data_IF_675724750683
#
_entry.id   IF_675724750683
#
_cell.length_a   1.000
_cell.length_b   1.000
_cell.length_c   1.000
_cell.angle_alpha   90.00
_cell.angle_beta   90.00
_cell.angle_gamma   90.00
#
_symmetry.space_group_name_H-M   'P 1'
#
loop_
_entity.id
_entity.type
_entity.pdbx_description
1 polymer ?
#
# COMPACT_ATOMS: atom_id res chain seq x y z
N UNK A 1 -3.37 26.70 9.36
CA UNK A 1 -2.73 26.22 8.45
C UNK A 1 -3.28 26.95 7.02
N UNK A 2 -4.23 27.33 6.49
CA UNK A 2 -4.71 27.93 5.39
C UNK A 2 -5.17 29.05 6.09
N UNK A 3 -4.60 30.69 5.51
CA UNK A 3 -5.20 31.78 6.54
C UNK A 3 -4.85 32.63 5.12
N UNK A 4 -4.00 33.00 4.33
CA UNK A 4 -3.57 33.80 3.42
C UNK A 4 -3.29 33.89 1.90
N UNK A 5 -3.92 32.67 1.60
CA UNK A 5 -4.10 32.71 0.27
C UNK A 5 -3.01 31.66 -0.43
N UNK A 6 -2.06 31.16 0.18
CA UNK A 6 -1.03 30.23 -0.04
C UNK A 6 -1.92 29.22 -0.33
N UNK A 7 -1.22 27.96 -1.84
CA UNK A 7 -1.28 27.11 -1.83
C UNK A 7 -0.74 26.19 -1.19
N UNK A 8 -1.55 25.20 -0.29
CA UNK A 8 -1.23 23.83 0.30
C UNK A 8 -0.77 22.65 -0.28
N UNK A 9 0.18 22.66 -0.53
CA UNK A 9 -0.46 20.92 -1.16
C UNK A 9 0.29 19.55 0.21
N UNK A 10 -0.97 18.55 -0.06
CA UNK A 10 -0.25 17.30 0.31
C UNK A 10 -0.24 16.77 -0.26
N UNK A 11 0.34 15.39 -0.47
CA UNK A 11 0.71 13.83 -1.04
C UNK A 11 -0.18 12.70 0.14
N UNK A 12 -0.61 11.67 -0.29
CA UNK A 12 -1.57 10.66 -0.52
C UNK A 12 -0.49 9.62 0.28
N UNK A 13 -0.70 8.91 1.37
CA UNK A 13 -0.05 8.12 1.87
C UNK A 13 -0.96 6.63 1.19
N UNK A 14 -2.15 7.00 1.46
CA UNK A 14 -2.57 5.31 1.07
C UNK A 14 -3.80 5.87 0.10
N UNK A 15 -4.42 5.12 -0.62
CA UNK A 15 -5.72 4.93 -1.54
C UNK A 15 -6.88 5.56 -0.33
N UNK A 16 -6.98 6.73 -1.04
CA UNK A 16 -8.57 6.89 -0.22
C UNK A 16 -9.86 6.37 -1.58
N UNK A 17 -10.03 5.10 -1.24
CA UNK A 17 -11.63 4.42 -2.35
C UNK A 17 -13.26 4.98 -1.43
N UNK A 18 -13.60 6.07 -2.44
CA UNK A 18 -15.23 6.55 -2.30
C UNK A 18 -15.98 6.25 -2.92
N UNK A 19 -17.23 5.66 -2.26
CA UNK A 19 -18.22 5.96 -3.48
C UNK A 19 -19.27 6.63 -3.02
N UNK A 20 -18.54 8.24 -2.39
CA UNK A 20 -19.63 9.36 -1.76
C UNK A 20 -19.52 10.12 -2.89
N UNK A 21 -20.48 11.08 -3.42
CA UNK A 21 -19.98 12.31 -4.07
C UNK A 21 -19.65 13.46 -3.56
N UNK A 22 -19.72 13.69 -2.22
CA UNK A 22 -19.27 14.41 -1.32
C UNK A 22 -17.34 14.40 -1.04
N UNK A 23 -16.86 13.11 -1.20
CA UNK A 23 -15.96 12.43 -0.73
C UNK A 23 -14.82 12.53 -1.70
N UNK A 24 -13.11 12.70 -1.70
CA UNK A 24 -12.17 13.01 -2.73
C UNK A 24 -11.69 11.63 -2.78
N UNK A 25 -11.78 10.65 -3.92
CA UNK A 25 -11.01 9.63 -4.24
C UNK A 25 -9.63 10.11 -4.55
N UNK A 26 -8.74 9.28 -4.37
CA UNK A 26 -7.06 9.28 -4.72
C UNK A 26 -6.20 7.67 -4.57
N UNK A 27 -5.11 8.08 -4.73
CA UNK A 27 -4.16 6.90 -5.08
C UNK A 27 -3.12 7.29 -4.25
N UNK A 28 -2.12 6.13 -3.80
CA UNK A 28 -1.42 6.93 -2.43
C UNK A 28 -0.25 7.25 -3.63
N UNK A 29 0.44 8.17 -3.38
CA UNK A 29 1.09 9.12 -4.19
C UNK A 29 0.92 10.37 -4.74
N UNK A 30 -0.64 10.64 -4.89
CA UNK A 30 -1.12 11.33 -5.41
C UNK A 30 -1.28 12.87 -4.54
N UNK A 31 -0.54 13.78 -5.43
CA UNK A 31 -0.85 15.56 -4.80
C UNK A 31 -2.15 16.03 -4.50
N UNK A 32 -2.42 16.35 -3.67
CA UNK A 32 -3.84 17.25 -3.04
C UNK A 32 -3.64 18.44 -2.95
N UNK A 33 -4.27 19.32 -3.67
CA UNK A 33 -4.41 20.94 -3.17
C UNK A 33 -5.31 20.87 -1.62
N UNK A 34 -4.81 21.36 -0.73
CA UNK A 34 -5.60 21.39 0.28
C UNK A 34 -6.28 22.81 0.58
N UNK A 35 -7.62 22.57 0.29
CA UNK A 35 -8.32 23.99 -0.08
C UNK A 35 -8.88 24.85 1.51
N UNK A 36 -9.20 23.61 2.37
CA UNK A 36 -10.10 23.61 3.84
C UNK A 36 -9.73 22.48 4.91
N UNK A 37 -8.60 23.41 5.57
CA UNK A 37 -7.94 22.43 7.59
C UNK A 37 -8.09 22.66 8.23
N UNK A 38 -9.53 23.25 8.31
CA UNK A 38 -10.19 23.86 10.05
C UNK A 38 -10.77 22.72 10.43
N UNK A 39 -11.17 21.80 10.19
CA UNK A 39 -11.67 20.53 10.48
C UNK A 39 -9.80 19.59 10.76
N UNK A 40 -10.12 19.01 12.17
CA UNK A 40 -8.85 17.80 12.65
C UNK A 40 -8.83 16.82 11.74
N UNK A 41 -10.01 16.40 11.48
CA UNK A 41 -10.11 14.91 10.59
C UNK A 41 -9.70 14.70 9.17
N UNK A 42 -10.87 16.17 8.98
CA UNK A 42 -11.66 15.71 7.26
C UNK A 42 -11.18 17.29 6.96
N UNK A 43 -10.42 17.03 5.69
CA UNK A 43 -10.54 18.43 5.12
C UNK A 43 -10.58 18.16 3.34
N UNK A 44 -11.11 19.51 3.22
CA UNK A 44 -11.46 19.58 1.63
C UNK A 44 -10.61 19.90 1.21
N UNK A 45 -10.22 19.43 -0.72
CA UNK A 45 -8.70 19.63 -1.07
C UNK A 45 -9.41 18.74 -2.97
N UNK A 46 -8.62 19.52 -4.00
CA UNK A 46 -8.62 19.35 -4.85
C UNK A 46 -7.24 18.27 -5.33
N UNK A 47 -8.02 17.55 -6.38
CA UNK A 47 -7.25 17.05 -7.22
C UNK A 47 -7.54 17.04 -8.74
N UNK A 48 -6.66 16.64 -10.20
CA UNK A 48 -6.70 17.07 -11.08
C UNK A 48 -7.68 16.60 -11.77
N UNK A 49 -8.12 15.66 -11.36
CA UNK A 49 -10.02 14.91 -11.25
C UNK A 49 -11.32 15.08 -10.64
N UNK A 50 -10.85 16.38 -9.80
CA UNK A 50 -12.36 17.17 -8.98
C UNK A 50 -11.79 17.34 -7.38
N UNK A 51 -12.66 17.83 -6.83
CA UNK A 51 -12.72 18.29 -5.23
C UNK A 51 -13.39 17.45 -4.63
N UNK A 52 -13.34 17.60 -3.27
CA UNK A 52 -14.28 16.72 -2.08
C UNK A 52 -13.49 16.64 -0.96
N UNK A 53 -14.08 16.16 0.18
CA UNK A 53 -13.75 15.97 1.52
C UNK A 53 -12.89 14.50 1.56
N UNK A 54 -11.66 14.37 2.27
CA UNK A 54 -10.65 13.37 2.75
C UNK A 54 -10.17 13.42 3.93
N UNK A 55 -9.88 12.23 4.43
CA UNK A 55 -9.27 12.43 6.11
C UNK A 55 -7.97 12.55 5.76
N UNK A 56 -7.72 14.08 6.69
CA UNK A 56 -6.67 14.33 6.99
C UNK A 56 -4.96 13.65 7.32
N UNK A 57 -5.53 12.25 8.10
CA UNK A 57 -4.71 11.06 8.52
C UNK A 57 -4.25 10.22 7.03
N UNK A 58 -4.76 10.24 5.93
CA UNK A 58 -4.42 9.75 4.91
C UNK A 58 -3.29 10.22 4.30
N UNK A 59 -2.50 11.77 4.33
CA UNK A 59 -1.79 12.51 3.52
C UNK A 59 -0.74 12.81 4.68
N UNK A 60 0.51 13.46 3.91
CA UNK A 60 1.18 14.51 4.25
C UNK A 60 1.80 15.52 3.54
N UNK A 61 1.41 16.72 4.76
CA UNK A 61 1.88 17.93 3.90
C UNK A 61 3.16 17.76 3.48
N UNK A 62 3.53 18.86 2.05
CA UNK A 62 4.76 18.79 2.29
C UNK A 62 5.63 19.88 2.66
N UNK A 63 6.73 19.64 3.02
CA UNK A 63 7.50 20.22 3.32
C UNK A 63 7.63 21.67 3.07
N UNK A 64 8.00 21.90 2.23
CA UNK A 64 8.54 22.88 0.85
C UNK A 64 6.96 23.26 -0.14
N UNK A 65 6.28 24.40 0.53
CA UNK A 65 4.84 25.19 0.09
C UNK A 65 5.12 25.15 -1.68
N UNK A 66 5.73 26.09 -1.86
CA UNK A 66 6.40 27.80 -2.47
C UNK A 66 6.34 26.90 -4.23
N UNK A 67 6.28 25.67 -4.41
CA UNK A 67 6.56 25.63 -6.14
C UNK A 67 5.02 25.57 -6.95
N UNK A 68 5.12 26.08 -7.93
CA UNK A 68 3.76 25.99 -9.15
C UNK A 68 4.30 25.28 -9.37
N UNK A 69 3.71 24.33 -10.23
CA UNK A 69 3.82 22.36 -11.04
C UNK A 69 4.38 22.92 -11.81
N UNK A 70 5.02 23.77 -12.50
CA UNK A 70 5.97 23.88 -13.64
C UNK A 70 7.62 24.27 -13.81
N UNK A 71 8.05 23.99 -12.88
CA UNK A 71 9.53 24.22 -13.52
C UNK A 71 10.61 23.02 -14.21
N UNK A 72 9.43 21.79 -14.62
CA UNK A 72 10.01 21.37 -15.66
C UNK A 72 9.97 21.59 -17.09
N UNK A 73 8.79 22.68 -17.14
CA UNK A 73 9.06 23.92 -18.57
C UNK A 73 10.06 24.94 -18.14
N UNK A 74 10.65 25.27 -17.43
CA UNK A 74 11.17 26.65 -17.64
C UNK A 74 12.83 25.92 -18.01
N UNK A 75 13.27 24.65 -17.91
CA UNK A 75 14.59 23.61 -18.76
C UNK A 75 14.81 23.91 -20.04
N UNK A 76 14.02 24.11 -20.64
CA UNK A 76 13.71 24.39 -22.48
C UNK A 76 14.36 25.66 -22.71
N UNK A 77 14.47 27.21 -21.84
CA UNK A 77 14.71 27.78 -22.33
C UNK A 77 15.65 29.17 -21.55
N UNK A 78 16.86 28.86 -22.61
CA UNK A 78 17.89 29.93 -22.33
C UNK A 78 18.85 30.05 -21.72
N UNK A 79 19.90 30.51 -21.81
CA UNK A 79 21.50 30.26 -21.53
C UNK A 79 21.75 32.04 -21.19
N UNK A 80 22.20 32.00 -19.78
CA UNK A 80 22.99 33.28 -19.50
C UNK A 80 23.53 32.97 -17.64
N UNK A 81 24.15 32.56 -17.92
CA UNK A 81 25.30 32.39 -16.65
C UNK A 81 26.17 34.03 -16.27
N UNK A 82 25.68 34.43 -15.21
CA UNK A 82 26.75 34.71 -13.74
C UNK A 82 26.52 35.91 -13.08
N UNK A 83 25.60 35.60 -11.88
CA UNK A 83 25.61 36.02 -10.70
C UNK A 83 24.25 34.77 -9.83
N UNK A 84 23.49 34.58 -10.62
CA UNK A 84 22.18 33.72 -9.81
C UNK A 84 22.82 32.37 -9.10
N UNK A 85 23.87 31.92 -9.25
CA UNK A 85 24.16 30.52 -9.13
C UNK A 85 24.41 29.84 -7.58
N UNK A 86 25.07 31.18 -7.15
CA UNK A 86 25.32 30.57 -5.15
C UNK A 86 24.15 31.18 -5.15
N UNK A 87 23.20 31.93 -5.02
CA UNK A 87 22.17 31.85 -4.18
C UNK A 87 21.13 31.33 -4.79
N UNK A 88 20.64 30.46 -5.86
CA UNK A 88 19.54 29.39 -6.30
C UNK A 88 20.06 28.03 -5.31
N UNK A 89 21.69 27.73 -5.62
CA UNK A 89 22.17 26.71 -4.87
C UNK A 89 22.08 26.42 -2.84
N UNK A 90 22.48 28.24 -2.73
CA UNK A 90 21.89 28.28 -1.25
C UNK A 90 20.24 27.76 -0.90
N UNK A 91 19.66 28.13 -1.56
CA UNK A 91 17.76 28.28 -1.47
C UNK A 91 17.44 26.58 -1.29
N UNK A 92 18.12 25.75 -2.34
CA UNK A 92 18.17 24.33 -2.48
C UNK A 92 19.18 23.77 -1.49
N UNK A 93 19.70 24.29 -0.42
CA UNK A 93 20.27 23.78 0.51
C UNK A 93 19.52 24.00 1.57
N UNK A 94 19.09 25.23 1.53
CA UNK A 94 18.07 25.54 2.62
C UNK A 94 16.69 24.55 2.69
N UNK A 95 16.42 24.36 1.07
CA UNK A 95 15.07 23.41 1.15
C UNK A 95 15.69 21.74 1.52
N UNK A 96 16.80 21.42 1.30
CA UNK A 96 17.11 20.23 2.03
C UNK A 96 17.09 20.21 3.17
N UNK A 97 17.46 21.23 4.38
CA UNK A 97 18.04 21.57 5.66
C UNK A 97 16.39 20.90 6.04
N UNK A 98 15.49 21.79 5.06
CA UNK A 98 14.28 21.71 6.17
C UNK A 98 13.41 19.77 6.09
N UNK A 99 13.64 19.28 5.39
CA UNK A 99 13.41 17.90 4.97
C UNK A 99 14.25 17.34 6.08
N UNK A 100 15.58 17.65 6.24
CA UNK A 100 16.16 17.12 7.03
C UNK A 100 15.70 17.41 8.76
N UNK A 101 15.03 18.43 8.72
CA UNK A 101 14.97 18.85 10.24
C UNK A 101 13.79 18.48 10.34
N UNK A 102 12.97 18.12 9.14
CA UNK A 102 11.55 17.22 9.16
C UNK A 102 11.14 16.06 9.91
N UNK A 103 12.34 15.17 9.00
CA UNK A 103 12.59 14.02 9.24
C UNK A 103 12.70 14.06 10.70
N UNK A 104 13.99 14.41 10.84
CA UNK A 104 14.89 14.19 12.58
C UNK A 104 13.57 14.77 13.86
N UNK A 105 12.79 15.78 13.69
CA UNK A 105 11.70 15.90 14.37
C UNK A 105 10.34 15.01 14.55
N UNK A 106 9.79 14.94 13.05
CA UNK A 106 8.99 13.65 13.34
C UNK A 106 9.52 12.05 13.07
N UNK A 107 10.30 11.94 13.18
CA UNK A 107 11.50 10.11 14.05
C UNK A 107 11.10 10.79 16.10
N UNK A 108 11.61 11.94 16.04
CA UNK A 108 11.76 12.47 17.93
C UNK A 108 10.06 12.13 18.35
N UNK A 109 9.10 12.67 17.37
CA UNK A 109 7.67 12.91 17.94
C UNK A 109 7.11 11.41 17.91
N UNK A 110 7.13 10.48 17.03
CA UNK A 110 7.00 9.12 17.19
C UNK A 110 7.34 8.39 18.25
N UNK A 111 9.04 8.20 18.61
CA UNK A 111 9.98 7.63 19.59
C UNK A 111 8.35 7.91 20.62
N UNK A 112 8.59 8.99 21.02
CA UNK A 112 7.66 9.92 22.11
C UNK A 112 6.35 9.02 22.23
N UNK A 113 5.97 8.93 21.13
CA UNK A 113 4.16 8.49 21.02
C UNK A 113 4.33 6.66 21.30
N UNK A 114 5.42 5.85 20.64
CA UNK A 114 5.79 4.59 20.72
C UNK A 114 6.00 4.25 22.81
N UNK A 115 6.94 5.30 23.14
CA UNK A 115 7.31 5.00 24.53
C UNK A 115 5.74 5.78 25.33
N UNK A 116 5.17 6.42 25.11
CA UNK A 116 4.11 6.76 25.50
C UNK A 116 2.99 5.83 25.74
N UNK A 117 2.70 5.07 24.52
CA UNK A 117 2.28 3.79 24.26
C UNK A 117 2.42 2.42 25.26
N UNK A 118 4.40 1.90 25.45
CA UNK A 118 4.63 1.36 25.81
C UNK A 118 4.39 1.54 27.61
N UNK A 119 5.20 2.48 28.13
CA UNK A 119 5.04 3.25 29.40
C UNK A 119 3.77 3.29 30.39
N UNK A 120 2.99 4.05 29.24
CA UNK A 120 1.68 4.78 29.82
C UNK A 120 0.36 3.46 29.42
N UNK A 121 0.12 2.91 28.57
CA UNK A 121 -0.41 1.75 28.24
C UNK A 121 -0.42 0.19 28.64
N UNK A 122 0.73 0.07 27.94
CA UNK A 122 0.96 -1.73 28.19
C UNK A 122 1.40 -1.92 29.16
N UNK A 123 2.21 -0.98 30.02
CA UNK A 123 2.79 -1.38 31.45
C UNK A 123 1.59 -1.05 32.76
N UNK A 124 0.73 -0.35 32.49
CA UNK A 124 -0.56 -0.47 33.00
C UNK A 124 -1.31 -1.32 33.12
N UNK A 125 -1.32 -1.98 31.79
CA UNK A 125 -2.60 -3.40 31.44
C UNK A 125 -1.29 -4.33 32.04
N UNK A 126 -0.88 -4.74 31.97
CA UNK A 126 -0.05 -5.56 32.16
C UNK A 126 -0.11 -5.87 33.78
N UNK A 127 -0.42 -4.62 35.06
CA UNK A 127 -0.59 -4.66 36.04
C UNK A 127 -2.00 -5.44 36.62
N UNK A 128 -3.07 -5.02 35.48
CA UNK A 128 -4.41 -5.44 35.55
C UNK A 128 -4.77 -6.70 35.06
N UNK A 129 -3.95 -7.88 35.44
CA UNK A 129 -4.48 -8.81 35.03
C UNK A 129 -6.03 -9.38 35.05
N UNK A 130 -6.90 -8.72 35.84
CA UNK A 130 -7.93 -8.44 36.58
C UNK A 130 -9.23 -8.01 35.39
N UNK A 131 -8.52 -7.25 34.04
CA UNK A 131 -8.35 -6.80 33.76
C UNK A 131 -8.61 -7.37 32.12
N UNK A 132 -7.08 -7.36 32.07
CA UNK A 132 -6.49 -7.93 30.52
C UNK A 132 -6.00 -9.15 30.67
N UNK A 133 -6.22 -10.45 29.55
CA UNK A 133 -5.75 -11.06 29.75
C UNK A 133 -4.00 -11.05 28.60
N UNK A 134 -3.35 -11.61 28.48
CA UNK A 134 -2.22 -12.05 28.21
C UNK A 134 -2.41 -12.09 26.27
N UNK A 135 -3.38 -12.59 25.85
CA UNK A 135 -4.04 -12.64 24.68
C UNK A 135 -4.75 -11.49 24.43
N UNK A 136 -5.46 -10.70 25.20
CA UNK A 136 -6.26 -9.30 24.63
C UNK A 136 -4.84 -8.49 24.62
N UNK A 137 -3.83 -8.63 25.50
CA UNK A 137 -2.72 -7.84 25.08
C UNK A 137 -1.91 -7.54 23.90
N UNK A 138 -1.86 -8.90 23.64
CA UNK A 138 -0.91 -9.46 21.83
C UNK A 138 -2.06 -8.93 20.86
N UNK A 139 -3.00 -9.11 21.08
CA UNK A 139 -3.93 -8.65 19.90
C UNK A 139 -4.32 -7.30 19.80
N UNK A 140 -4.49 -6.02 20.92
CA UNK A 140 -4.34 -4.71 20.70
C UNK A 140 -2.88 -4.05 20.46
N UNK A 141 -1.89 -4.73 21.14
CA UNK A 141 -0.80 -4.42 21.06
C UNK A 141 0.01 -4.64 20.11
N UNK A 142 -0.06 -5.92 19.74
CA UNK A 142 1.29 -6.84 18.50
C UNK A 142 2.19 -6.66 19.12
N UNK A 143 3.09 -6.42 18.20
CA UNK A 143 4.81 -6.42 17.88
C UNK A 143 4.98 -4.98 18.48
N UNK A 144 4.44 -4.05 18.81
CA UNK A 144 4.67 -2.84 19.15
C UNK A 144 5.79 -2.33 20.15
N UNK A 145 6.40 -3.11 20.95
CA UNK A 145 7.60 -3.21 21.93
C UNK A 145 8.60 -3.54 21.34
N UNK A 146 8.49 -4.18 19.71
CA UNK A 146 9.99 -4.48 19.35
C UNK A 146 9.63 -3.25 18.29
N UNK A 147 9.17 -2.74 17.83
CA UNK A 147 8.80 -1.90 16.75
C UNK A 147 9.59 -0.57 17.76
N UNK A 148 9.26 -0.40 19.12
CA UNK A 148 9.90 0.92 19.77
C UNK A 148 11.69 0.61 20.33
N UNK A 149 11.91 -0.84 19.82
CA UNK A 149 12.92 -1.42 19.99
C UNK A 149 13.84 -0.56 19.08
N UNK A 150 13.51 -1.01 17.73
CA UNK A 150 14.07 -0.74 16.05
C UNK A 150 14.04 0.44 16.33
N UNK A 151 12.97 1.36 16.92
CA UNK A 151 12.93 2.83 16.10
C UNK A 151 13.67 3.76 17.57
N UNK A 152 14.39 3.60 18.40
CA UNK A 152 15.25 3.79 18.98
C UNK A 152 16.35 3.60 18.81
N UNK A 153 17.40 2.16 18.35
CA UNK A 153 18.36 2.19 17.37
C UNK A 153 18.57 3.64 15.82
N UNK A 154 17.14 3.33 15.06
CA UNK A 154 17.30 4.28 14.01
C UNK A 154 17.36 5.47 13.90
N UNK A 155 16.42 6.04 15.37
CA UNK A 155 16.94 7.72 15.50
C UNK A 155 18.21 7.59 15.96
N UNK A 156 18.82 7.17 17.01
CA UNK A 156 19.85 7.34 17.34
C UNK A 156 21.30 7.40 16.14
N UNK A 157 20.68 6.74 15.40
CA UNK A 157 21.53 6.48 14.25
C UNK A 157 21.33 7.92 13.02
N UNK A 158 20.53 8.06 13.21
CA UNK A 158 19.67 9.35 12.31
C UNK A 158 20.51 10.52 12.98
N UNK A 159 20.69 10.55 14.09
CA UNK A 159 20.97 11.63 15.30
C UNK A 159 22.52 11.66 15.45
N UNK A 160 22.86 10.71 14.80
CA UNK A 160 24.59 10.83 14.41
C UNK A 160 25.50 11.30 13.62
N UNK A 161 23.93 10.66 12.32
CA UNK A 161 24.32 11.38 11.07
C UNK A 161 24.07 12.78 10.70
N UNK A 162 23.41 13.40 11.73
CA UNK A 162 23.36 14.55 11.63
C UNK A 162 24.17 15.79 11.79
N UNK A 163 24.75 16.27 10.51
CA UNK A 163 25.64 17.50 10.95
C UNK A 163 25.13 18.84 11.27
N UNK A 164 25.76 19.49 12.36
CA UNK A 164 24.53 20.34 13.19
C UNK A 164 25.23 21.81 12.78
N UNK A 165 26.25 21.90 12.18
CA UNK A 165 27.08 23.04 11.40
C UNK A 165 26.71 23.58 9.65
N UNK A 166 26.14 22.30 9.35
CA UNK A 166 25.61 22.34 7.73
C UNK A 166 24.76 21.42 7.60
N UNK A 167 23.33 21.33 8.36
CA UNK A 167 21.93 20.01 8.25
C UNK A 167 22.33 19.62 6.75
N UNK A 168 22.01 20.21 5.68
CA UNK A 168 21.75 20.14 4.19
C UNK A 168 23.18 18.97 3.89
N UNK A 169 24.04 19.12 4.44
CA UNK A 169 25.26 17.57 4.22
C UNK A 169 25.30 16.49 5.05
N UNK A 170 23.95 16.44 5.69
CA UNK A 170 23.49 15.30 6.93
C UNK A 170 23.69 14.25 5.66
N UNK A 171 23.89 13.09 5.93
CA UNK A 171 23.81 11.52 5.03
C UNK A 171 22.70 11.00 5.47
N UNK A 172 21.65 10.91 5.33
CA UNK A 172 20.49 10.11 5.88
C UNK A 172 20.25 8.65 5.25
N UNK A 173 20.44 8.53 3.77
CA UNK A 173 20.46 7.43 3.19
C UNK A 173 20.82 5.96 3.75
N UNK A 174 21.90 5.91 3.92
CA UNK A 174 22.44 5.00 4.47
C UNK A 174 21.92 4.57 5.94
N UNK A 175 21.41 5.26 7.12
CA UNK A 175 20.70 4.41 7.50
C UNK A 175 19.53 4.04 7.78
N UNK A 176 18.47 4.29 6.38
CA UNK A 176 17.67 3.66 6.26
C UNK A 176 18.14 2.18 5.67
N UNK A 177 18.83 2.55 4.72
CA UNK A 177 19.46 0.73 4.13
C UNK A 177 20.19 -0.25 4.94
N UNK A 178 20.68 0.67 6.32
CA UNK A 178 21.47 -0.33 7.38
C UNK A 178 20.23 -1.09 8.02
N UNK A 179 18.77 -0.64 8.28
CA UNK A 179 17.96 -0.52 8.89
C UNK A 179 16.90 -1.46 8.01
N UNK A 180 16.93 -1.63 6.65
CA UNK A 180 15.81 -2.10 5.59
C UNK A 180 15.33 -3.23 6.56
N UNK A 181 15.25 -4.37 6.73
CA UNK A 181 15.21 -5.63 7.44
C UNK A 181 14.73 -5.50 9.14
N UNK A 182 15.00 -4.23 9.55
CA UNK A 182 14.55 -3.87 11.04
C UNK A 182 13.02 -3.75 10.60
N UNK A 183 12.63 -2.70 9.21
CA UNK A 183 11.44 -2.39 9.14
C UNK A 183 10.40 -3.24 8.76
N UNK A 184 10.94 -4.78 8.11
CA UNK A 184 9.93 -6.10 7.98
C UNK A 184 8.63 -6.01 9.30
N UNK A 185 9.41 -5.84 10.48
CA UNK A 185 8.28 -6.50 11.57
C UNK A 185 7.12 -5.55 11.50
N UNK A 186 6.77 -4.15 10.71
CA UNK A 186 5.68 -3.25 10.77
C UNK A 186 4.71 -3.96 9.94
N UNK A 187 5.05 -5.29 9.18
CA UNK A 187 4.20 -6.07 8.49
C UNK A 187 3.29 -6.44 9.48
N UNK A 188 4.32 -7.41 10.57
CA UNK A 188 3.35 -8.07 11.54
C UNK A 188 2.62 -7.23 12.11
N UNK A 189 2.93 -6.04 12.35
CA UNK A 189 2.34 -4.87 13.25
C UNK A 189 0.90 -4.63 12.37
N UNK A 190 0.74 -4.35 11.20
CA UNK A 190 -0.30 -3.89 10.63
C UNK A 190 -1.27 -4.81 10.05
N UNK A 191 -0.88 -6.06 9.60
CA UNK A 191 -1.90 -7.08 9.76
C UNK A 191 -2.53 -7.84 11.29
N UNK A 192 -1.72 -7.58 12.06
CA UNK A 192 -2.35 -7.60 13.51
C UNK A 192 -3.96 -6.14 13.71
N UNK A 193 -3.14 -5.09 13.50
CA UNK A 193 -3.92 -3.79 13.56
C UNK A 193 -5.60 -4.08 13.24
N UNK A 194 -6.02 -4.29 12.11
CA UNK A 194 -7.42 -4.54 11.82
C UNK A 194 -8.06 -5.61 13.53
N UNK A 195 -7.15 -6.32 14.09
CA UNK A 195 -7.96 -7.15 15.14
C UNK A 195 -7.86 -6.72 16.20
N UNK A 196 -6.41 -5.42 16.63
CA UNK A 196 -6.73 -4.64 17.64
C UNK A 196 -7.85 -3.38 17.68
N UNK A 197 -8.30 -2.91 16.20
CA UNK A 197 -9.28 -2.30 16.29
C UNK A 197 -10.41 -2.83 16.95
N UNK A 198 -10.86 -3.80 16.44
CA UNK A 198 -11.90 -4.95 16.67
C UNK A 198 -11.86 -5.25 18.03
N UNK A 199 -10.77 -5.38 18.98
CA UNK A 199 -10.74 -5.50 20.32
C UNK A 199 -11.77 -4.59 20.89
N UNK A 200 -10.69 -3.59 20.91
CA UNK A 200 -10.68 -1.89 21.17
C UNK A 200 -11.68 -1.62 21.29
N UNK A 201 -12.42 -1.67 19.96
CA UNK A 201 -14.34 -1.12 19.66
C UNK A 201 -15.08 -1.99 20.65
N UNK A 202 -14.50 -3.16 20.87
CA UNK A 202 -15.64 -4.09 22.02
C UNK A 202 -15.29 -3.58 23.82
N UNK A 203 -14.15 -3.22 23.67
CA UNK A 203 -13.65 -2.48 25.31
C UNK A 203 -14.50 -1.39 25.48
N UNK A 204 -14.16 -0.61 24.62
CA UNK A 204 -14.71 0.92 24.70
C UNK A 204 -16.24 0.93 24.74
N UNK A 205 -17.41 0.37 24.28
CA UNK A 205 -18.38 -0.32 24.86
C UNK A 205 -18.67 -0.41 26.27
N UNK A 206 -17.27 -1.15 27.21
CA UNK A 206 -17.85 -1.13 28.60
C UNK A 206 -16.60 0.03 29.38
N UNK A 207 -17.50 0.73 30.08
CA UNK A 207 -17.45 1.81 31.14
C UNK A 207 -16.14 1.90 31.64
N UNK A 208 -15.92 0.46 32.26
CA UNK A 208 -14.62 0.11 32.85
C UNK A 208 -13.23 0.40 32.15
N UNK A 209 -13.24 -0.22 31.17
CA UNK A 209 -12.04 0.28 29.83
C UNK A 209 -11.80 1.84 29.49
N UNK A 210 -13.26 2.84 29.59
CA UNK A 210 -13.08 3.66 28.84
C UNK A 210 -12.29 4.66 29.77
N UNK A 211 -12.72 4.14 31.10
CA UNK A 211 -12.54 5.43 32.49
C UNK A 211 -10.62 4.83 32.58
N UNK A 212 -10.08 3.44 32.14
CA UNK A 212 -9.01 3.06 32.33
C UNK A 212 -8.10 3.87 31.18
N UNK A 213 -8.40 3.66 30.37
CA UNK A 213 -7.61 4.01 29.25
C UNK A 213 -7.52 5.39 29.70
N UNK A 214 -8.52 6.56 29.86
CA UNK A 214 -8.82 7.84 30.16
C UNK A 214 -7.55 8.18 31.36
N UNK A 215 -7.54 7.26 32.12
CA UNK A 215 -6.86 7.34 33.66
C UNK A 215 -5.09 7.00 32.38
N UNK A 216 -5.12 5.73 32.24
CA UNK A 216 -3.88 6.06 31.36
C UNK A 216 -2.91 7.14 30.66
N UNK A 217 -4.13 7.61 29.90
CA UNK A 217 -3.82 8.82 28.84
C UNK A 217 -3.66 10.37 30.22
N UNK A 218 -4.02 10.51 31.47
CA UNK A 218 -4.16 11.69 31.97
C UNK A 218 -2.66 11.40 32.72
N UNK A 219 -2.31 10.53 33.74
CA UNK A 219 -1.12 9.84 34.27
C UNK A 219 -0.05 10.08 32.97
N UNK A 220 -0.21 9.60 32.05
CA UNK A 220 1.60 9.96 31.41
C UNK A 220 1.45 11.42 30.35
N UNK A 221 0.16 12.02 30.83
CA UNK A 221 0.44 13.32 30.27
C UNK A 221 0.30 13.43 28.62
N UNK A 222 -0.35 12.33 27.92
CA UNK A 222 -0.58 12.22 26.74
C UNK A 222 -1.41 13.39 26.20
N UNK A 223 -1.49 13.82 24.54
CA UNK A 223 -1.94 14.77 23.78
C UNK A 223 -3.36 13.83 23.66
N UNK A 224 -4.74 14.80 23.32
CA UNK A 224 -5.94 14.14 23.61
C UNK A 224 -6.11 13.81 22.22
N UNK A 225 -5.73 12.74 22.28
CA UNK A 225 -6.01 11.14 20.76
C UNK A 225 -6.08 10.26 21.70
N UNK A 226 -7.24 9.79 21.04
CA UNK A 226 -7.53 8.15 21.99
C UNK A 226 -6.72 7.06 21.43
N UNK A 227 -6.54 6.36 22.18
CA UNK A 227 -5.77 5.08 22.01
C UNK A 227 -5.48 4.36 20.77
N UNK A 228 -7.02 4.15 19.66
CA UNK A 228 -6.64 3.41 18.60
C UNK A 228 -6.09 4.31 18.09
N UNK A 229 -6.16 6.01 17.80
CA UNK A 229 -5.09 6.92 17.33
C UNK A 229 -3.86 6.61 17.35
N UNK A 230 -3.17 6.59 18.57
CA UNK A 230 -1.92 6.11 19.13
C UNK A 230 -1.57 4.69 17.80
N UNK A 231 -1.88 3.74 18.02
CA UNK A 231 -1.98 2.60 17.46
C UNK A 231 -2.19 2.68 16.11
N UNK A 232 -2.56 3.62 15.34
CA UNK A 232 -2.63 3.91 14.08
C UNK A 232 -0.99 4.60 13.89
N UNK A 233 -0.65 5.31 14.55
CA UNK A 233 0.97 5.96 14.29
C UNK A 233 1.61 5.02 13.62
N UNK A 234 1.88 3.89 13.72
CA UNK A 234 2.85 2.92 13.12
C UNK A 234 2.63 2.57 11.85
N UNK A 235 1.50 2.48 11.30
CA UNK A 235 0.89 1.99 10.21
C UNK A 235 1.28 3.53 9.50
N UNK A 236 0.87 4.86 9.77
CA UNK A 236 0.52 5.80 9.34
C UNK A 236 2.77 6.12 9.25
N UNK A 237 3.07 5.92 9.86
CA UNK A 237 5.07 6.09 9.67
C UNK A 237 5.76 5.14 8.56
N UNK A 238 5.32 4.32 8.64
CA UNK A 238 5.84 2.95 7.62
C UNK A 238 5.52 3.53 6.00
N UNK A 239 4.42 4.40 6.06
CA UNK A 239 3.75 4.94 4.50
C UNK A 239 4.37 5.95 4.69
N UNK A 240 5.21 7.05 5.62
CA UNK A 240 5.56 8.31 5.25
C UNK A 240 6.87 8.66 4.70
N UNK A 241 7.93 7.48 5.05
CA UNK A 241 8.61 7.62 4.88
C UNK A 241 9.41 7.37 3.05
N UNK A 242 8.95 6.69 2.38
CA UNK A 242 8.81 7.07 1.05
C UNK A 242 8.58 8.52 0.38
N UNK A 243 7.70 9.48 0.97
CA UNK A 243 7.10 10.86 0.73
C UNK A 243 8.45 11.55 1.07
N UNK A 244 8.94 11.21 2.40
CA UNK A 244 9.99 11.97 3.03
C UNK A 244 11.10 11.76 2.07
N UNK A 245 11.51 10.64 2.15
CA UNK A 245 12.57 10.33 1.00
C UNK A 245 12.96 11.05 -0.40
N UNK A 246 11.54 11.25 -1.28
CA UNK A 246 11.36 11.35 -2.53
C UNK A 246 11.68 13.06 -2.15
N UNK A 247 10.99 13.93 -1.28
CA UNK A 247 11.50 15.23 -1.11
C UNK A 247 12.56 15.15 -0.74
N UNK A 248 13.23 14.49 -0.53
CA UNK A 248 14.81 14.72 0.08
C UNK A 248 15.54 14.72 -0.92
N UNK A 249 15.21 13.27 -1.72
CA UNK A 249 15.74 12.88 -3.19
C UNK A 249 16.01 14.59 -4.11
N UNK A 250 14.64 14.96 -4.32
CA UNK A 250 14.45 16.32 -4.90
C UNK A 250 14.92 17.33 -4.78
N UNK A 251 15.97 17.07 -3.00
CA UNK A 251 16.61 18.68 -2.92
C UNK A 251 17.89 18.30 -2.89
N UNK A 252 18.33 16.72 -3.19
CA UNK A 252 19.53 16.25 -3.29
C UNK A 252 20.82 16.15 -4.44
N UNK A 253 20.94 17.06 -4.58
CA UNK A 253 21.95 16.80 -6.58
C UNK A 253 22.61 15.98 -6.81
N UNK A 254 23.08 15.23 -7.82
CA UNK A 254 23.65 14.47 -7.64
C UNK A 254 24.94 14.05 -7.80
N UNK A 255 25.64 15.04 -7.44
CA UNK A 255 27.06 15.17 -6.94
C UNK A 255 27.17 14.91 -5.30
N UNK A 256 26.02 14.91 -5.10
CA UNK A 256 25.51 15.17 -3.21
C UNK A 256 26.39 13.67 -2.53
N UNK A 257 27.32 13.41 -2.00
CA UNK A 257 27.73 12.01 -1.19
C UNK A 257 26.11 11.14 -0.71
N UNK A 258 25.28 12.00 -0.18
CA UNK A 258 23.90 11.12 -0.41
C UNK A 258 23.37 10.62 -1.41
N UNK A 259 23.74 11.17 -2.58
CA UNK A 259 22.12 11.36 -3.18
C UNK A 259 21.75 9.62 -3.39
N UNK A 260 22.98 8.71 -4.12
CA UNK A 260 23.05 7.32 -4.39
C UNK A 260 22.22 6.62 -3.09
N UNK A 261 22.06 6.76 -2.06
CA UNK A 261 21.95 6.39 -1.16
C UNK A 261 20.41 6.33 -0.55
N UNK A 262 20.06 7.85 -0.66
CA UNK A 262 18.50 8.43 -0.49
C UNK A 262 17.83 7.59 -1.41
N UNK A 263 18.26 7.75 -3.30
CA UNK A 263 17.61 7.20 -3.90
C UNK A 263 17.32 5.49 -3.68
N UNK A 264 18.74 4.78 -3.42
CA UNK A 264 17.91 3.45 -2.76
C UNK A 264 17.23 3.37 -1.55
N UNK A 265 17.70 3.90 -0.52
CA UNK A 265 16.90 3.96 0.56
C UNK A 265 15.03 4.13 -0.05
N UNK A 266 14.79 5.33 -0.60
CA UNK A 266 13.75 5.63 -1.31
C UNK A 266 13.59 3.78 -2.04
N UNK A 267 13.89 3.40 -3.00
CA UNK A 267 13.12 2.14 -3.60
C UNK A 267 13.59 1.24 -2.42
N UNK A 268 13.93 1.49 -1.48
CA UNK A 268 13.85 -0.11 -0.81
C UNK A 268 12.78 0.61 0.71
N UNK A 269 12.32 1.40 0.95
CA UNK A 269 11.00 1.62 1.59
C UNK A 269 9.70 2.14 0.90
N UNK A 270 9.90 2.18 -0.37
CA UNK A 270 8.66 1.75 -1.30
C UNK A 270 8.38 0.47 -1.54
N UNK A 271 9.30 -0.02 -1.06
CA UNK A 271 8.69 -1.90 -1.53
C UNK A 271 8.50 -2.33 0.24
N UNK A 272 9.28 -1.84 1.47
CA UNK A 272 8.54 -2.05 2.35
C UNK A 272 7.31 -1.78 2.71
N UNK A 273 6.67 -0.26 2.24
CA UNK A 273 5.08 -0.04 2.37
C UNK A 273 4.35 -0.90 1.56
N UNK A 274 4.99 -0.59 0.17
CA UNK A 274 4.20 -2.17 -0.89
C UNK A 274 3.95 -3.54 -0.11
N UNK A 275 4.42 -3.81 0.27
CA UNK A 275 4.36 -5.34 0.74
C UNK A 275 3.91 -5.23 2.18
N UNK A 276 3.53 -4.01 3.10
CA UNK A 276 2.81 -4.00 4.20
C UNK A 276 1.35 -3.74 3.37
N UNK A 277 1.13 -2.56 2.51
CA UNK A 277 -0.09 -2.41 2.07
C UNK A 277 -0.85 -4.15 1.55
N UNK A 278 -0.10 -4.93 0.70
CA UNK A 278 -0.57 -5.56 -0.04
C UNK A 278 -0.46 -6.98 0.59
N UNK A 279 0.02 -7.04 1.95
CA UNK A 279 -0.82 -7.92 2.73
C UNK A 279 -1.47 -7.73 3.71
N UNK A 280 -1.66 -6.82 4.12
CA UNK A 280 -3.34 -6.17 4.45
C UNK A 280 -4.35 -6.71 3.50
N UNK A 281 -4.33 -6.17 2.06
CA UNK A 281 -4.83 -6.58 1.02
C UNK A 281 -5.59 -7.77 0.88
N UNK A 282 -4.15 -8.76 1.01
CA UNK A 282 -4.81 -10.29 1.02
C UNK A 282 -5.57 -10.82 2.04
N UNK A 283 -4.87 -10.46 3.13
CA UNK A 283 -5.39 -10.83 4.57
C UNK A 283 -6.92 -10.66 4.41
N UNK A 284 -7.03 -9.27 4.23
CA UNK A 284 -9.14 -9.04 3.35
C UNK A 284 -9.45 -9.86 2.18
N UNK A 285 -8.78 -10.28 2.03
CA UNK A 285 -9.25 -10.88 0.12
C UNK A 285 -9.39 -12.44 0.85
N UNK A 286 -8.94 -12.76 2.01
CA UNK A 286 -8.68 -14.17 2.56
C UNK A 286 -10.71 -14.79 2.93
N UNK A 287 -11.35 -13.68 3.24
CA UNK A 287 -12.85 -13.60 3.68
C UNK A 287 -13.68 -13.71 2.22
N UNK A 288 -13.28 -12.41 1.68
CA UNK A 288 -13.71 -11.84 0.50
C UNK A 288 -13.86 -13.10 -0.37
N UNK A 289 -12.53 -14.40 -0.75
CA UNK A 289 -12.23 -15.41 -1.40
C UNK A 289 -13.41 -16.47 -0.67
N UNK A 290 -13.53 -16.82 0.26
CA UNK A 290 -14.03 -17.54 1.07
C UNK A 290 -15.67 -17.21 0.83
N UNK A 291 -16.38 -16.31 1.08
CA UNK A 291 -17.55 -15.82 0.85
C UNK A 291 -17.62 -15.96 -0.72
N UNK A 292 -16.70 -15.48 -1.66
CA UNK A 292 -17.06 -15.95 -3.00
C UNK A 292 -17.19 -17.27 -3.78
N UNK A 293 -16.10 -17.99 -3.06
CA UNK A 293 -16.89 -19.49 -3.13
C UNK A 293 -17.95 -19.99 -2.93
N UNK A 294 -18.48 -19.60 -1.22
CA UNK A 294 -19.71 -20.12 -0.68
C UNK A 294 -20.64 -19.70 -1.80
N UNK A 295 -20.89 -18.52 -2.20
CA UNK A 295 -21.73 -17.98 -3.12
C UNK A 295 -21.99 -18.92 -4.45
N UNK A 296 -20.76 -19.61 -4.71
CA UNK A 296 -20.98 -20.43 -5.91
C UNK A 296 -21.58 -22.32 -6.08
N UNK A 297 -22.33 -21.91 -7.05
CA UNK A 297 -22.88 -23.55 -7.06
C UNK A 297 -21.96 -24.57 -7.81
N UNK A 298 -22.59 -25.55 -7.24
CA UNK A 298 -21.91 -26.96 -7.51
C UNK A 298 -20.43 -26.75 -7.69
N UNK A 299 -19.58 -26.32 -6.84
CA UNK A 299 -18.52 -26.59 -5.94
C UNK A 299 -17.82 -27.51 -6.28
N UNK A 300 -17.22 -27.77 -7.13
CA UNK A 300 -16.05 -29.24 -6.99
C UNK A 300 -14.89 -28.78 -6.99
N UNK A 301 -13.84 -30.07 -5.85
CA UNK A 301 -12.50 -30.09 -5.62
C UNK A 301 -12.09 -29.59 -4.38
N UNK A 302 -11.12 -28.82 -3.83
CA UNK A 302 -10.49 -28.09 -2.91
C UNK A 302 -11.48 -26.60 -2.56
N UNK A 303 -10.80 -26.22 -1.60
CA UNK A 303 -11.22 -24.97 -1.32
C UNK A 303 -10.22 -24.07 -1.55
N UNK A 304 -10.00 -22.88 -2.26
CA UNK A 304 -9.31 -21.40 -2.75
C UNK A 304 -8.01 -21.60 -2.02
N UNK A 305 -8.48 -21.20 -0.70
CA UNK A 305 -7.83 -20.63 0.17
C UNK A 305 -6.61 -21.89 0.59
N UNK A 306 -6.68 -23.15 -0.21
CA UNK A 306 -5.57 -24.01 0.41
C UNK A 306 -4.19 -23.35 -0.74
N UNK A 307 -4.92 -22.74 -1.89
CA UNK A 307 -3.48 -22.90 -2.79
C UNK A 307 -3.51 -21.14 -3.05
N UNK A 308 -4.44 -20.28 -2.61
CA UNK A 308 -4.43 -19.03 -2.97
C UNK A 308 -4.83 -18.05 -1.87
N UNK A 309 -4.48 -17.00 -2.31
CA UNK A 309 -4.73 -15.71 -1.46
C UNK A 309 -4.98 -14.75 -1.88
N UNK A 310 -5.38 -14.63 -3.62
CA UNK A 310 -5.66 -13.47 -3.84
C UNK A 310 -6.36 -13.48 -5.33
N UNK A 311 -7.17 -12.91 -5.81
CA UNK A 311 -7.87 -12.88 -6.76
C UNK A 311 -7.42 -11.66 -7.99
N UNK A 312 -6.65 -12.26 -8.91
CA UNK A 312 -5.83 -11.04 -9.84
C UNK A 312 -6.04 -10.44 -10.45
N UNK A 313 -7.14 -11.36 -11.17
CA UNK A 313 -8.24 -10.77 -12.32
C UNK A 313 -9.22 -11.20 -12.70
N UNK A 314 -10.19 -11.08 -13.22
CA UNK A 314 -11.51 -11.49 -13.65
C UNK A 314 -12.29 -11.14 -14.95
N UNK A 315 -12.90 -11.83 -15.60
CA UNK A 315 -13.59 -11.36 -16.70
C UNK A 315 -14.20 -12.66 -17.48
N UNK A 316 -15.34 -12.14 -18.95
CA UNK A 316 -15.53 -12.81 -19.70
C UNK A 316 -14.96 -13.45 -20.60
N UNK A 317 -14.80 -14.36 -20.67
CA UNK A 317 -14.10 -15.46 -22.24
C UNK A 317 -14.38 -16.28 -22.35
N UNK A 318 -14.12 -16.74 -24.23
CA UNK A 318 -14.67 -17.75 -25.29
C UNK A 318 -13.54 -18.97 -25.01
N UNK A 319 -14.41 -19.90 -24.27
CA UNK A 319 -13.34 -21.16 -24.40
C UNK A 319 -13.83 -21.61 -25.54
N UNK A 320 -12.50 -22.16 -25.94
CA UNK A 320 -12.91 -23.38 -27.13
C UNK A 320 -12.65 -24.80 -26.64
N UNK A 321 -13.28 -25.40 -26.73
CA UNK A 321 -13.24 -27.31 -26.30
C UNK A 321 -13.51 -28.18 -27.27
N UNK A 322 -12.43 -28.94 -27.50
CA UNK A 322 -12.41 -30.42 -28.04
C UNK A 322 -13.06 -31.63 -27.51
N UNK A 323 -13.51 -32.16 -28.58
CA UNK A 323 -12.95 -32.28 -30.22
C UNK A 323 -13.80 -31.40 -31.27
N UNK A 324 -14.92 -31.17 -30.64
CA UNK A 324 -15.74 -30.56 -31.42
C UNK A 324 -15.91 -29.04 -31.45
N UNK A 325 -15.06 -28.17 -31.20
CA UNK A 325 -14.66 -26.98 -30.96
C UNK A 325 -15.71 -25.97 -31.07
N UNK A 326 -16.27 -26.40 -29.93
CA UNK A 326 -17.22 -25.70 -29.38
C UNK A 326 -17.28 -24.64 -28.52
N UNK A 327 -17.77 -23.40 -29.19
CA UNK A 327 -17.01 -22.34 -28.55
C UNK A 327 -18.20 -22.18 -27.01
N UNK A 328 -17.32 -21.82 -25.32
CA UNK A 328 -18.14 -21.69 -24.53
C UNK A 328 -18.34 -20.39 -23.87
N UNK A 329 -18.95 -19.57 -23.66
CA UNK A 329 -18.69 -18.01 -22.73
C UNK A 329 -18.88 -18.41 -21.64
N UNK A 330 -17.76 -18.46 -20.90
CA UNK A 330 -17.47 -18.14 -19.35
C UNK A 330 -16.77 -16.93 -18.78
N UNK A 331 -17.43 -16.97 -17.13
CA UNK A 331 -16.65 -15.93 -16.37
C UNK A 331 -15.26 -16.37 -15.78
N UNK A 332 -14.33 -16.06 -16.09
CA UNK A 332 -13.07 -16.75 -15.64
C UNK A 332 -12.18 -15.49 -14.37
N UNK A 333 -11.82 -16.32 -13.14
CA UNK A 333 -11.51 -15.89 -11.98
C UNK A 333 -9.64 -16.15 -12.26
N UNK A 334 -8.84 -15.70 -12.29
CA UNK A 334 -7.31 -15.52 -12.56
C UNK A 334 -6.97 -15.08 -10.79
N UNK A 335 -6.98 -16.71 -10.49
CA UNK A 335 -6.17 -16.63 -8.64
C UNK A 335 -4.75 -16.77 -8.57
N UNK A 336 -3.77 -16.39 -7.65
CA UNK A 336 -2.51 -17.02 -7.66
C UNK A 336 -2.20 -18.44 -7.48
N UNK A 337 -1.97 -19.53 -8.56
CA UNK A 337 -1.71 -20.88 -8.57
C UNK A 337 -3.05 -21.36 -9.48
N UNK A 338 -3.95 -20.90 -9.74
CA UNK A 338 -5.11 -21.09 -10.24
C UNK A 338 -6.25 -20.66 -11.19
N UNK A 339 -6.47 -21.23 -12.06
CA UNK A 339 -7.53 -20.44 -12.53
C UNK A 339 -9.03 -20.59 -12.77
N UNK A 340 -10.11 -20.42 -11.85
CA UNK A 340 -11.49 -20.87 -12.09
C UNK A 340 -12.55 -20.51 -12.89
N UNK A 341 -13.18 -21.12 -13.58
CA UNK A 341 -14.54 -20.68 -14.28
C UNK A 341 -15.64 -21.34 -14.39
N UNK A 342 -16.33 -20.29 -14.74
CA UNK A 342 -18.41 -20.67 -14.15
C UNK A 342 -18.89 -20.06 -14.91
N UNK A 343 -20.26 -20.32 -15.33
CA UNK A 343 -21.06 -20.72 -16.01
C UNK A 343 -22.23 -19.49 -15.60
N UNK A 344 -22.60 -18.04 -16.17
CA UNK A 344 -23.59 -17.34 -15.82
C UNK A 344 -24.80 -17.91 -15.70
N UNK A 345 -25.79 -18.43 -14.57
CA UNK A 345 -27.30 -18.42 -14.73
C UNK A 345 -27.68 -17.71 -16.59
N UNK A 346 -29.00 -18.69 -16.64
CA UNK A 346 -29.52 -17.99 -17.66
C UNK A 346 -30.45 -16.69 -17.74
N UNK A 347 -31.26 -16.73 -16.31
CA UNK A 347 -32.24 -15.99 -15.74
C UNK A 347 -31.76 -14.78 -14.63
N UNK A 348 -30.76 -15.72 -13.46
CA UNK A 348 -29.96 -14.89 -12.43
C UNK A 348 -28.37 -14.51 -12.85
N UNK A 349 -28.13 -13.59 -13.42
CA UNK A 349 -26.90 -12.99 -14.20
C UNK A 349 -26.05 -12.60 -12.79
N UNK A 350 -26.39 -12.91 -11.37
CA UNK A 350 -25.32 -12.98 -10.44
C UNK A 350 -25.29 -14.16 -9.88
N UNK A 351 -25.66 -15.37 -10.08
CA UNK A 351 -25.61 -16.50 -9.87
C UNK A 351 -24.79 -17.38 -10.89
N UNK A 352 -23.27 -17.68 -10.26
CA UNK A 352 -22.43 -18.69 -10.91
C UNK A 352 -22.26 -20.22 -10.56
N UNK A 353 -22.46 -20.88 -11.86
CA UNK A 353 -22.26 -22.37 -11.77
C UNK A 353 -20.48 -22.50 -11.90
N UNK A 354 -20.03 -22.87 -11.07
CA UNK A 354 -18.41 -23.87 -11.24
C UNK A 354 -18.58 -24.99 -12.53
N UNK A 355 -17.37 -24.84 -13.52
CA UNK A 355 -17.20 -25.72 -14.12
C UNK A 355 -15.62 -26.19 -14.23
N UNK A 356 -15.13 -25.87 -13.20
CA UNK A 356 -13.86 -25.90 -13.52
C UNK A 356 -12.95 -25.14 -13.30
N UNK A 357 -11.45 -25.79 -12.85
CA UNK A 357 -10.68 -25.47 -12.82
C UNK A 357 -8.88 -25.72 -13.26
N UNK A 358 -8.43 -24.62 -13.96
CA UNK A 358 -7.14 -24.84 -14.03
C UNK A 358 -5.62 -24.34 -13.79
N UNK A 359 -4.63 -25.27 -13.43
CA UNK A 359 -3.67 -25.04 -12.11
C UNK A 359 -2.88 -24.68 -13.32
N UNK A 360 -2.45 -23.23 -12.56
CA UNK A 360 -1.27 -22.26 -13.14
C UNK A 360 0.00 -22.75 -13.21
N UNK A 361 0.67 -23.36 -12.21
CA UNK A 361 1.94 -23.45 -11.66
C UNK A 361 2.66 -24.33 -12.77
N UNK A 362 1.91 -24.99 -13.29
CA UNK A 362 2.65 -25.50 -14.90
C UNK A 362 2.16 -25.39 -16.12
N UNK A 363 2.02 -24.44 -16.05
CA UNK A 363 1.12 -23.46 -17.70
C UNK A 363 1.85 -22.70 -17.73
N UNK A 364 2.46 -22.62 -19.59
CA UNK A 364 2.74 -21.55 -20.44
C UNK A 364 1.45 -20.87 -21.00
N UNK A 365 1.57 -19.30 -21.34
CA UNK A 365 0.68 -19.06 -22.23
C UNK A 365 1.39 -18.35 -23.15
N UNK A 366 0.33 -18.37 -24.15
CA UNK A 366 1.07 -18.46 -25.41
C UNK A 366 0.01 -17.41 -26.24
N UNK A 367 0.67 -16.24 -26.64
CA UNK A 367 -0.22 -15.61 -27.16
C UNK A 367 -0.19 -15.96 -28.88
N UNK A 368 -1.43 -15.57 -28.88
CA UNK A 368 -2.20 -16.28 -30.84
C UNK A 368 -2.16 -14.88 -32.00
N UNK A 369 -1.73 -15.01 -32.59
CA UNK A 369 -1.90 -14.45 -33.44
C UNK A 369 -3.54 -14.31 -34.32
N UNK A 370 -4.86 -13.21 -34.74
CA UNK A 370 -5.31 -13.59 -35.30
C UNK A 370 -5.38 -14.58 -36.74
N UNK A 371 -6.03 -15.23 -36.98
CA UNK A 371 -6.28 -16.16 -38.05
C UNK A 371 -6.88 -17.30 -37.92
N UNK A 372 -6.59 -18.91 -38.22
CA UNK A 372 -6.98 -20.31 -38.52
C UNK A 372 -5.68 -20.70 -37.43
N UNK A 373 -6.64 -21.06 -36.46
CA UNK A 373 -5.83 -21.99 -35.74
C UNK A 373 -5.64 -23.28 -36.11
N UNK A 374 -3.92 -24.10 -35.52
CA UNK A 374 -3.49 -24.78 -36.23
C UNK A 374 -4.29 -26.23 -35.79
N UNK A 375 -4.74 -26.80 -34.70
CA UNK A 375 -4.71 -27.54 -34.24
C UNK A 375 -6.35 -27.89 -33.97
N UNK A 376 -7.26 -26.85 -33.80
CA UNK A 376 -8.83 -26.62 -34.46
C UNK A 376 -9.34 -26.61 -35.20
N UNK A 377 -8.24 -26.06 -36.27
CA UNK A 377 -8.96 -25.49 -37.61
C UNK A 377 -9.99 -24.44 -37.89
N UNK A 378 -10.49 -23.66 -36.76
CA UNK A 378 -11.23 -22.89 -36.46
C UNK A 378 -10.69 -20.97 -36.67
N UNK A 379 -11.38 -20.31 -36.83
CA UNK A 379 -10.93 -19.08 -36.82
C UNK A 379 -10.60 -18.24 -35.68
N UNK A 380 -9.60 -17.60 -35.16
CA UNK A 380 -9.50 -16.97 -33.68
C UNK A 380 -9.42 -15.67 -34.02
N UNK A 381 -9.63 -15.13 -33.12
CA UNK A 381 -9.56 -13.60 -33.02
C UNK A 381 -9.18 -13.13 -31.76
N UNK A 382 -8.38 -11.93 -30.99
CA UNK A 382 -8.27 -11.93 -29.72
C UNK A 382 -7.80 -13.00 -28.72
N UNK A 383 -7.15 -14.32 -29.68
CA UNK A 383 -6.92 -15.35 -28.66
C UNK A 383 -5.73 -15.59 -27.66
N UNK A 384 -5.49 -16.09 -27.22
CA UNK A 384 -4.29 -17.26 -26.32
C UNK A 384 -4.55 -18.76 -25.88
N UNK A 385 -3.45 -19.28 -25.50
CA UNK A 385 -3.73 -20.72 -25.54
C UNK A 385 -2.73 -20.60 -23.85
N UNK A 386 -3.05 -21.55 -23.04
CA UNK A 386 -2.97 -22.39 -21.86
C UNK A 386 -2.56 -23.46 -22.25
N UNK A 387 -1.09 -23.81 -21.75
CA UNK A 387 -0.13 -25.04 -22.38
C UNK A 387 0.31 -25.11 -21.39
N UNK A 388 -0.02 -26.77 -20.94
CA UNK A 388 1.20 -28.03 -20.17
C UNK A 388 1.60 -28.47 -20.99
N UNK A 389 3.15 -27.73 -20.54
CA UNK A 389 4.21 -28.53 -21.18
C UNK A 389 3.83 -30.27 -20.70
N UNK A 390 3.42 -30.32 -19.47
CA UNK A 390 3.85 -31.93 -18.79
C UNK A 390 3.20 -32.79 -19.17
N UNK A 391 1.82 -32.45 -19.11
CA UNK A 391 0.43 -32.96 -19.93
C UNK A 391 0.49 -33.31 -21.41
N UNK A 392 0.68 -32.06 -21.94
CA UNK A 392 0.49 -31.92 -23.21
C UNK A 392 -1.31 -31.03 -23.30
N UNK A 393 -1.51 -30.36 -22.24
CA UNK A 393 -3.08 -30.48 -22.41
C UNK A 393 -3.08 -28.85 -22.56
N UNK A 394 -4.02 -28.15 -23.48
CA UNK A 394 -4.86 -26.97 -24.09
C UNK A 394 -5.47 -26.39 -23.37
N UNK A 395 -5.81 -25.20 -23.81
CA UNK A 395 -6.81 -24.26 -23.11
C UNK A 395 -6.46 -23.03 -23.97
N UNK A 396 -7.72 -23.27 -25.16
CA UNK A 396 -7.79 -21.89 -26.33
C UNK A 396 -8.79 -21.36 -25.77
N UNK A 397 -8.25 -19.88 -25.31
CA UNK A 397 -9.46 -18.99 -24.89
C UNK A 397 -9.30 -17.80 -25.78
N UNK A 398 -10.42 -17.46 -25.98
CA UNK A 398 -10.37 -15.89 -27.02
C UNK A 398 -11.07 -14.62 -25.92
N UNK A 399 -10.96 -13.47 -26.28
CA UNK A 399 -11.49 -12.35 -25.52
C UNK A 399 -12.41 -11.69 -26.66
N UNK A 400 -13.16 -10.95 -26.56
CA UNK A 400 -13.92 -10.46 -27.07
C UNK A 400 -13.40 -9.43 -27.80
N UNK A 401 -12.55 -8.40 -27.54
CA UNK A 401 -11.74 -7.04 -27.69
C UNK A 401 -10.35 -7.18 -27.74
N UNK A 402 -9.85 -6.35 -28.38
CA UNK A 402 -8.04 -6.51 -28.33
C UNK A 402 -7.53 -6.01 -27.01
N UNK A 403 -8.05 -5.16 -26.76
CA UNK A 403 -7.78 -4.91 -25.03
C UNK A 403 -7.93 -5.59 -24.15
N UNK A 404 -8.95 -6.42 -24.01
CA UNK A 404 -9.49 -7.21 -23.03
C UNK A 404 -8.26 -8.53 -23.61
N UNK A 405 -7.97 -8.82 -24.51
CA UNK A 405 -6.74 -9.46 -24.65
C UNK A 405 -5.37 -9.31 -24.13
N UNK A 406 -4.94 -8.02 -24.43
CA UNK A 406 -3.73 -7.65 -23.55
C UNK A 406 -4.09 -7.42 -22.08
N UNK A 407 -5.27 -6.95 -21.53
CA UNK A 407 -5.45 -7.40 -20.16
C UNK A 407 -4.94 -8.33 -19.74
N UNK A 408 -5.43 -9.61 -19.76
CA UNK A 408 -5.15 -10.86 -19.84
C UNK A 408 -4.29 -11.52 -19.77
N UNK A 409 -3.21 -10.99 -20.90
CA UNK A 409 -1.87 -10.92 -20.87
C UNK A 409 -0.77 -11.03 -19.47
N UNK A 410 -1.27 -9.35 -19.88
CA UNK A 410 -1.41 -8.97 -18.62
C UNK A 410 -1.10 -9.26 -17.29
N UNK A 411 -2.33 -9.60 -16.81
CA UNK A 411 -2.73 -10.56 -15.83
C UNK A 411 -1.84 -11.98 -15.31
N UNK A 412 -2.00 -12.58 -16.39
CA UNK A 412 -1.12 -13.89 -15.81
C UNK A 412 0.33 -13.87 -16.15
N UNK A 413 1.17 -12.76 -16.57
CA UNK A 413 1.92 -12.57 -16.51
C UNK A 413 2.41 -11.91 -15.08
N UNK A 414 1.72 -10.85 -14.07
CA UNK A 414 1.54 -10.37 -13.31
C UNK A 414 1.21 -11.74 -12.03
N UNK A 415 0.37 -13.09 -12.56
CA UNK A 415 0.52 -13.63 -11.42
C UNK A 415 1.67 -15.20 -11.18
N UNK A 416 2.39 -15.18 -12.48
CA UNK A 416 3.62 -15.38 -12.30
C UNK A 416 4.87 -14.55 -11.37
N UNK A 417 4.83 -13.48 -11.54
CA UNK A 417 5.38 -12.99 -10.85
C UNK A 417 4.82 -12.72 -9.00
N UNK A 418 3.90 -12.78 -8.99
CA UNK A 418 3.05 -12.95 -7.83
C UNK A 418 3.68 -14.29 -6.67
N UNK A 419 3.30 -15.39 -8.07
CA UNK A 419 3.93 -16.54 -7.16
C UNK A 419 5.30 -16.71 -6.78
N UNK A 420 6.02 -16.00 -7.78
CA UNK A 420 7.92 -15.99 -7.45
C UNK A 420 7.85 -15.59 -6.35
N UNK A 421 7.17 -14.08 -6.40
CA UNK A 421 7.42 -13.22 -4.98
C UNK A 421 7.32 -13.72 -3.71
N UNK A 422 5.65 -14.40 -3.79
CA UNK A 422 5.59 -15.47 -2.50
C UNK A 422 6.48 -16.44 -1.77
N UNK A 423 7.34 -16.81 -3.11
CA UNK A 423 8.40 -18.09 -2.87
C UNK A 423 9.16 -17.74 -2.20
N UNK A 424 9.73 -16.20 -2.07
CA UNK A 424 10.78 -15.41 -1.95
C UNK A 424 10.62 -15.25 -0.67
N UNK A 425 9.62 -14.80 -0.51
CA UNK A 425 9.41 -13.84 0.70
C UNK A 425 8.42 -14.69 2.15
N UNK A 426 8.23 -16.13 1.49
CA UNK A 426 7.53 -16.71 2.50
C UNK A 426 6.43 -16.10 3.35
#
# INVERSE_FOLDING_TARGET
LISDGSVVCAEALWDHVTMDDQELGFKAGDVIEVMDATNREWWWGRVADGEGWFPASFVRLRVNQDEPADEEALRAGDGGAQDGGAEAQSSKDQMRTNVINEILSTERDYIKHLRDICEGYIRQCRKRADMFSEEQLRTIFGNIEDIYRCQKAFVKALEQRFNRERPHLSELGACFLEHQADFQIYSEYCNNHPNACVELSRLTKLSKYVYFFEACRLLQKMIDISLDGFLLTPVQKICKYPLQLAELLKYTPPQHRDFKDVEAALHAMKNVARLINERKRRLENIDKIAQWQSSIEDWEGEDLLVRSSELIYSGELTRVTQPQAKSQQRMFFLFDHQLIYCKKDLLRRDVLYYKGRVDMDGLEVVDLEDGKDRDLHVSVKNAFRLLCGTTGESHLLCARKPEQKQRWLKAFAREREQVRLDQETG
#
